data_IF_429351126533
#
_entry.id   IF_429351126533
#
_cell.length_a   1.000
_cell.length_b   1.000
_cell.length_c   1.000
_cell.angle_alpha   90.00
_cell.angle_beta   90.00
_cell.angle_gamma   90.00
#
_symmetry.space_group_name_H-M   'P 1'
#
loop_
_entity.id
_entity.type
_entity.pdbx_description
1 polymer ?
#
# COMPACT_ATOMS: atom_id res chain seq x y z
N UNK A 1 10.51 -12.46 14.27
CA UNK A 1 9.56 -12.76 15.16
C UNK A 1 8.50 -12.12 14.90
N UNK A 2 7.72 -12.33 14.21
CA UNK A 2 6.42 -11.17 13.44
C UNK A 2 5.56 -10.83 14.62
N UNK A 3 5.06 -12.17 15.20
CA UNK A 3 3.92 -11.27 16.71
C UNK A 3 4.80 -11.03 17.90
N UNK A 4 6.13 -10.64 18.22
CA UNK A 4 6.77 -10.47 19.45
C UNK A 4 7.18 -11.82 19.76
N UNK A 5 6.50 -13.18 19.76
CA UNK A 5 6.89 -14.11 20.48
C UNK A 5 6.69 -15.19 19.55
N UNK A 6 7.20 -16.73 19.79
CA UNK A 6 6.97 -18.04 19.32
C UNK A 6 6.37 -18.93 20.31
N UNK A 7 5.23 -19.86 19.89
CA UNK A 7 5.21 -20.52 20.66
C UNK A 7 4.78 -21.72 20.14
N UNK A 8 5.33 -23.12 20.83
CA UNK A 8 5.90 -24.04 20.74
C UNK A 8 5.19 -25.10 21.75
N UNK A 9 5.06 -26.69 21.14
CA UNK A 9 4.60 -27.63 21.88
C UNK A 9 5.59 -28.34 22.16
N UNK A 10 6.10 -29.32 23.04
CA UNK A 10 7.37 -29.82 23.61
C UNK A 10 6.30 -31.02 23.48
N UNK A 11 6.90 -31.92 22.55
CA UNK A 11 6.44 -33.71 22.37
C UNK A 11 7.80 -34.53 23.04
N UNK A 12 7.38 -35.28 24.09
CA UNK A 12 8.27 -35.73 24.37
C UNK A 12 8.85 -37.01 24.17
N UNK A 13 9.73 -37.60 24.38
CA UNK A 13 10.34 -39.01 23.87
C UNK A 13 10.90 -39.56 25.36
N UNK A 14 10.25 -40.80 25.82
CA UNK A 14 11.10 -41.77 26.77
C UNK A 14 11.78 -42.81 25.92
N UNK A 15 13.44 -43.31 26.16
CA UNK A 15 14.10 -44.03 25.75
C UNK A 15 15.13 -44.66 27.11
N UNK A 16 15.98 -45.71 26.38
CA UNK A 16 16.50 -46.28 27.34
C UNK A 16 17.99 -45.20 28.25
N UNK A 17 17.85 -44.09 27.52
CA UNK A 17 18.70 -42.75 28.18
C UNK A 17 18.10 -41.89 29.01
N UNK A 18 16.91 -42.17 29.41
CA UNK A 18 15.66 -41.17 29.92
C UNK A 18 14.76 -40.32 28.79
N UNK A 19 14.64 -39.27 29.31
CA UNK A 19 13.26 -38.23 28.98
C UNK A 19 13.87 -37.73 28.03
N UNK A 20 13.63 -37.33 26.69
CA UNK A 20 13.98 -36.37 26.06
C UNK A 20 12.82 -35.21 25.24
N UNK A 21 13.13 -33.77 24.57
CA UNK A 21 12.30 -33.44 23.64
C UNK A 21 12.73 -34.15 22.57
N UNK A 22 11.54 -34.74 21.84
CA UNK A 22 11.54 -35.54 20.30
C UNK A 22 11.63 -34.24 19.49
N UNK A 23 10.71 -33.57 19.56
CA UNK A 23 10.47 -32.09 19.15
C UNK A 23 10.01 -31.10 19.20
N UNK A 24 9.82 -29.96 19.33
CA UNK A 24 9.13 -28.84 18.98
C UNK A 24 8.09 -28.89 18.25
N UNK A 25 6.88 -28.62 18.22
CA UNK A 25 5.98 -28.70 17.37
C UNK A 25 5.10 -27.14 17.16
N UNK A 26 5.57 -26.69 16.29
CA UNK A 26 4.81 -25.28 16.42
C UNK A 26 3.50 -24.90 16.28
N UNK A 27 2.94 -23.75 16.95
CA UNK A 27 1.84 -23.64 17.06
C UNK A 27 1.89 -22.04 16.45
N UNK A 28 0.85 -21.53 15.59
CA UNK A 28 0.32 -20.60 15.09
C UNK A 28 0.43 -19.12 16.19
N UNK A 29 1.58 -18.24 16.00
CA UNK A 29 1.22 -17.25 17.30
C UNK A 29 -0.43 -16.54 17.24
N UNK A 30 -0.85 -16.52 15.87
CA UNK A 30 -2.07 -15.67 16.13
C UNK A 30 -3.59 -16.24 16.61
N UNK A 31 -3.34 -17.44 16.76
CA UNK A 31 -4.21 -18.37 17.43
C UNK A 31 -3.38 -18.91 18.87
N UNK A 32 -2.71 -18.30 19.45
CA UNK A 32 -2.31 -18.77 20.33
C UNK A 32 -2.64 -17.27 21.68
N UNK A 33 -3.25 -17.25 22.60
CA UNK A 33 -3.32 -16.62 24.01
C UNK A 33 -2.41 -16.95 25.14
N UNK A 34 -1.45 -16.56 25.23
CA UNK A 34 -0.69 -16.90 26.80
C UNK A 34 -1.34 -16.21 27.87
N UNK A 35 -1.11 -17.55 29.01
CA UNK A 35 -2.27 -17.36 30.30
C UNK A 35 -1.43 -17.14 31.38
N UNK A 36 -1.47 -16.29 31.96
CA UNK A 36 -0.76 -16.19 33.51
C UNK A 36 -1.67 -16.78 34.71
N UNK A 37 -0.61 -16.96 35.74
CA UNK A 37 -0.88 -17.76 36.87
C UNK A 37 -1.10 -16.31 37.87
N UNK A 38 -1.93 -17.00 39.05
CA UNK A 38 -1.99 -15.43 40.39
C UNK A 38 -0.69 -14.71 40.59
N UNK A 39 0.10 -15.05 39.94
CA UNK A 39 1.70 -14.12 40.62
C UNK A 39 2.43 -12.99 39.27
N UNK A 40 1.22 -13.76 37.63
CA UNK A 40 1.32 -13.00 36.50
C UNK A 40 2.67 -13.77 36.07
N UNK A 41 3.09 -15.01 36.08
CA UNK A 41 4.28 -15.42 35.57
C UNK A 41 3.02 -16.36 34.69
N UNK A 42 4.00 -17.33 33.54
CA UNK A 42 3.10 -17.72 32.57
C UNK A 42 3.02 -19.25 32.77
N UNK A 43 1.44 -19.09 33.05
CA UNK A 43 0.68 -20.50 33.64
C UNK A 43 0.39 -21.27 32.15
N UNK A 44 0.76 -21.11 31.06
CA UNK A 44 0.37 -21.76 30.14
C UNK A 44 0.07 -21.07 28.75
N UNK A 45 -0.53 -21.87 27.84
CA UNK A 45 -1.30 -21.53 26.48
C UNK A 45 -2.18 -21.95 25.71
N UNK A 46 -3.53 -21.32 25.90
CA UNK A 46 -4.60 -21.23 24.96
C UNK A 46 -4.37 -21.50 23.47
N UNK A 47 -4.23 -22.26 22.69
CA UNK A 47 -4.48 -22.30 21.33
C UNK A 47 -6.17 -22.34 20.68
N UNK A 48 -6.42 -22.02 19.94
CA UNK A 48 -7.39 -21.95 19.10
C UNK A 48 -7.24 -21.96 17.83
N UNK A 49 -6.87 -23.64 17.13
CA UNK A 49 -6.36 -23.85 15.55
C UNK A 49 -8.31 -23.38 14.79
N UNK A 50 -8.18 -22.69 13.68
CA UNK A 50 -9.24 -23.19 12.78
C UNK A 50 -10.05 -23.92 12.78
N UNK A 51 -11.09 -24.02 13.05
CA UNK A 51 -12.21 -24.85 12.88
C UNK A 51 -12.41 -25.94 14.06
N UNK A 52 -11.62 -25.93 14.92
CA UNK A 52 -11.21 -27.02 15.85
C UNK A 52 -11.65 -26.08 17.41
N UNK A 53 -12.44 -26.44 18.46
CA UNK A 53 -12.14 -25.92 19.83
C UNK A 53 -11.13 -25.82 20.75
N UNK A 54 -10.91 -25.58 21.33
CA UNK A 54 -9.55 -24.27 21.78
C UNK A 54 -8.80 -25.51 23.09
N UNK A 55 -7.96 -25.59 22.84
CA UNK A 55 -6.94 -26.32 23.56
C UNK A 55 -6.14 -25.51 24.81
N UNK A 56 -6.07 -25.86 26.13
CA UNK A 56 -5.03 -25.55 26.89
C UNK A 56 -3.77 -26.34 26.69
N UNK A 57 -2.71 -25.88 26.69
CA UNK A 57 -1.37 -26.53 26.74
C UNK A 57 -1.02 -26.08 27.73
N UNK A 58 -0.38 -27.15 28.92
CA UNK A 58 0.43 -26.36 29.89
C UNK A 58 1.57 -25.99 30.41
N UNK A 59 1.90 -25.28 31.32
CA UNK A 59 3.10 -24.57 31.00
C UNK A 59 4.08 -25.47 31.02
N UNK A 60 4.30 -26.62 31.35
CA UNK A 60 5.42 -27.54 31.37
C UNK A 60 5.80 -28.27 30.42
N UNK A 61 4.27 -28.46 29.00
CA UNK A 61 4.44 -28.72 27.67
C UNK A 61 4.80 -27.62 26.68
N UNK A 62 4.86 -26.24 27.37
CA UNK A 62 5.29 -25.39 26.38
C UNK A 62 6.23 -24.70 26.41
N UNK A 63 7.16 -24.38 25.37
CA UNK A 63 8.19 -23.41 24.89
C UNK A 63 7.75 -22.22 24.15
N UNK A 64 7.76 -21.06 25.02
CA UNK A 64 7.83 -19.89 24.61
C UNK A 64 9.00 -19.07 24.28
N UNK A 65 9.23 -18.77 23.07
CA UNK A 65 10.40 -17.72 22.93
C UNK A 65 10.27 -16.31 22.62
N UNK A 66 9.56 -15.54 23.68
CA UNK A 66 9.51 -14.08 23.62
C UNK A 66 10.52 -12.82 23.84
N UNK A 67 10.48 -12.25 22.19
CA UNK A 67 11.16 -11.00 21.87
C UNK A 67 11.30 -10.15 22.63
N UNK A 68 12.51 -9.31 22.79
CA UNK A 68 12.07 -7.92 23.87
C UNK A 68 11.50 -7.88 24.28
N UNK A 69 11.25 -9.01 25.52
CA UNK A 69 10.48 -8.73 27.06
C UNK A 69 11.06 -7.47 27.99
N UNK A 70 10.08 -6.92 28.13
CA UNK A 70 9.58 -5.79 28.73
C UNK A 70 8.63 -5.87 29.85
N UNK A 71 9.24 -5.78 31.78
CA UNK A 71 7.88 -5.33 32.30
C UNK A 71 6.82 -6.42 32.54
N UNK A 72 7.54 -7.62 32.22
CA UNK A 72 6.94 -9.00 32.52
C UNK A 72 5.93 -9.50 31.28
N UNK A 73 5.62 -8.40 30.24
CA UNK A 73 4.80 -8.52 28.92
C UNK A 73 5.47 -9.94 28.27
N UNK A 74 4.65 -10.95 28.69
CA UNK A 74 4.47 -12.09 27.76
C UNK A 74 4.97 -12.66 26.33
N UNK A 75 3.74 -11.15 25.43
CA UNK A 75 3.90 -11.94 24.57
C UNK A 75 4.96 -10.44 23.78
N UNK A 76 5.97 -10.02 24.19
CA UNK A 76 6.91 -9.30 23.55
C UNK A 76 6.91 -8.30 22.99
N UNK A 77 7.92 -7.63 21.97
CA UNK A 77 7.83 -6.98 20.85
C UNK A 77 8.03 -7.49 19.38
N UNK A 78 7.27 -6.99 18.70
CA UNK A 78 7.67 -7.28 17.07
C UNK A 78 8.27 -6.93 16.73
N UNK A 79 9.70 -7.61 15.81
CA UNK A 79 10.19 -6.56 15.08
C UNK A 79 9.90 -6.18 13.87
N UNK A 80 8.60 -6.31 13.81
CA UNK A 80 8.19 -5.44 12.44
C UNK A 80 7.34 -4.25 13.10
N UNK A 81 7.32 -3.85 14.44
CA UNK A 81 6.52 -2.88 15.04
C UNK A 81 7.05 -1.76 14.43
N UNK A 82 8.52 -1.40 14.13
CA UNK A 82 9.89 -0.68 14.01
C UNK A 82 9.28 -0.25 12.17
N UNK A 83 9.17 -0.99 11.71
CA UNK A 83 8.59 -1.23 10.09
C UNK A 83 7.25 -0.20 9.56
N UNK A 84 6.30 -0.51 10.77
CA UNK A 84 4.20 -0.61 10.39
C UNK A 84 4.19 0.86 9.92
N UNK A 85 4.73 1.48 10.43
CA UNK A 85 4.63 3.10 10.29
C UNK A 85 4.92 3.12 8.84
N UNK A 86 6.46 3.07 8.65
CA UNK A 86 6.67 2.93 7.22
C UNK A 86 5.79 2.43 5.99
N UNK A 87 5.55 0.82 6.50
CA UNK A 87 5.02 0.38 5.69
C UNK A 87 3.39 0.64 5.76
N UNK A 88 2.62 1.45 5.99
CA UNK A 88 1.24 2.42 6.10
C UNK A 88 1.51 3.52 5.15
N UNK A 89 2.76 4.06 5.65
CA UNK A 89 2.96 5.47 4.53
C UNK A 89 2.95 4.63 3.63
N UNK A 90 4.23 3.91 2.71
CA UNK A 90 4.55 3.23 1.26
C UNK A 90 3.04 2.78 0.95
N UNK A 91 2.20 2.11 1.59
CA UNK A 91 0.58 1.39 0.97
C UNK A 91 -0.38 3.01 0.06
N UNK A 92 0.25 4.17 1.54
CA UNK A 92 -0.63 5.43 1.39
C UNK A 92 -0.29 6.17 -0.39
N UNK A 93 1.28 5.94 -0.24
CA UNK A 93 1.67 6.53 -1.33
C UNK A 93 1.60 5.84 -2.63
N UNK A 94 1.81 4.59 -2.75
CA UNK A 94 1.20 3.75 -3.76
C UNK A 94 -0.47 4.17 -4.27
N UNK A 95 -1.40 4.15 -3.22
CA UNK A 95 -2.76 4.55 -3.58
C UNK A 95 -2.60 6.07 -3.91
N UNK A 96 -1.96 6.75 -4.14
CA UNK A 96 -1.86 8.46 -4.12
C UNK A 96 -1.09 8.24 -5.86
N UNK A 97 -0.27 7.84 -6.14
CA UNK A 97 1.02 7.35 -7.07
C UNK A 97 -0.60 6.43 -8.51
N UNK A 98 -0.84 5.59 -7.95
CA UNK A 98 -1.98 5.29 -8.90
C UNK A 98 -3.36 5.80 -9.48
N UNK A 99 -3.29 6.90 -8.10
CA UNK A 99 -4.52 8.26 -8.56
C UNK A 99 -3.72 9.16 -9.73
N UNK A 100 -2.93 9.81 -9.52
CA UNK A 100 -2.19 10.18 -10.24
C UNK A 100 -2.38 9.95 -11.73
N UNK A 101 -1.62 8.66 -12.14
CA UNK A 101 -1.54 7.97 -13.09
C UNK A 101 -3.13 7.62 -13.75
N UNK A 102 -3.94 7.40 -13.03
CA UNK A 102 -5.26 7.06 -13.86
C UNK A 102 -6.05 8.65 -14.22
N UNK A 103 -5.49 10.00 -13.06
CA UNK A 103 -5.51 10.97 -13.89
C UNK A 103 -4.83 11.67 -15.07
N UNK A 104 -3.58 11.30 -15.04
CA UNK A 104 -2.39 11.66 -16.54
C UNK A 104 -2.85 10.88 -17.26
N UNK A 105 -3.37 9.62 -17.21
CA UNK A 105 -3.76 8.50 -18.16
C UNK A 105 -5.31 9.36 -19.27
N UNK A 106 -6.07 10.21 -19.03
CA UNK A 106 -6.94 10.63 -19.05
C UNK A 106 -6.50 11.83 -19.71
N UNK A 107 -6.52 12.01 -20.98
CA UNK A 107 -6.64 13.32 -21.39
C UNK A 107 -7.27 14.21 -21.57
N UNK A 108 -7.07 15.66 -20.95
CA UNK A 108 -7.69 16.76 -20.33
C UNK A 108 -7.99 17.76 -21.14
N UNK A 109 -9.34 18.31 -21.84
CA UNK A 109 -9.40 19.49 -22.59
C UNK A 109 -9.72 20.76 -22.08
N UNK A 110 -8.81 21.57 -22.62
CA UNK A 110 -9.29 23.03 -22.56
C UNK A 110 -9.64 23.89 -23.51
N UNK A 111 -11.03 24.69 -23.61
CA UNK A 111 -11.34 25.02 -24.93
C UNK A 111 -12.23 26.56 -24.66
N UNK A 112 -12.00 27.46 -25.65
CA UNK A 112 -12.21 29.00 -25.56
C UNK A 112 -13.00 28.98 -26.90
N UNK A 113 -13.83 29.70 -26.22
CA UNK A 113 -15.39 29.78 -27.53
C UNK A 113 -16.06 31.68 -27.14
N UNK A 114 -16.20 32.14 -28.15
CA UNK A 114 -16.98 33.36 -27.70
C UNK A 114 -18.10 33.38 -27.25
N UNK A 115 -18.36 34.40 -26.36
CA UNK A 115 -19.42 34.34 -25.83
C UNK A 115 -20.19 35.03 -26.29
N UNK A 116 -22.13 34.01 -25.97
CA UNK A 116 -23.52 34.50 -26.82
C UNK A 116 -23.45 33.15 -27.76
N UNK A 117 -24.71 34.06 -28.59
CA UNK A 117 -25.21 33.39 -29.56
C UNK A 117 -23.96 33.36 -30.64
N UNK A 118 -23.80 31.89 -31.56
CA UNK A 118 -23.10 32.05 -32.91
C UNK A 118 -23.29 30.99 -33.71
N UNK A 119 -23.12 31.59 -34.90
CA UNK A 119 -23.54 30.60 -35.70
C UNK A 119 -23.00 29.29 -36.18
N UNK A 120 -23.61 28.13 -36.09
CA UNK A 120 -22.37 26.78 -36.20
C UNK A 120 -22.67 26.03 -37.66
N UNK A 121 -21.85 25.04 -37.81
CA UNK A 121 -21.78 24.69 -38.94
C UNK A 121 -22.96 24.32 -39.94
N UNK A 122 -23.13 23.89 -39.00
CA UNK A 122 -25.10 23.87 -39.58
C UNK A 122 -26.10 25.26 -39.99
N UNK A 123 -25.69 25.80 -39.61
CA UNK A 123 -26.42 27.03 -39.68
C UNK A 123 -27.36 27.73 -38.85
N UNK A 124 -27.35 26.79 -37.72
CA UNK A 124 -28.09 26.83 -36.45
C UNK A 124 -27.32 27.76 -35.54
N UNK A 125 -28.22 28.85 -34.66
CA UNK A 125 -27.60 29.76 -33.54
C UNK A 125 -27.76 28.63 -32.01
N UNK A 126 -26.50 28.72 -31.65
CA UNK A 126 -25.97 28.46 -30.55
C UNK A 126 -25.32 29.00 -29.47
N UNK A 127 -25.25 28.80 -28.22
CA UNK A 127 -24.39 29.20 -27.41
C UNK A 127 -22.72 29.00 -27.95
N UNK A 128 -21.94 29.43 -27.78
CA UNK A 128 -20.02 29.27 -28.26
C UNK A 128 -19.93 28.57 -26.93
N UNK A 129 -20.04 29.07 -25.86
CA UNK A 129 -19.23 27.52 -24.53
C UNK A 129 -20.02 26.71 -25.04
N UNK A 130 -21.57 26.36 -25.03
CA UNK A 130 -22.00 25.15 -24.86
C UNK A 130 -21.53 24.23 -26.40
N UNK A 131 -21.51 24.94 -27.75
CA UNK A 131 -20.99 24.25 -28.58
C UNK A 131 -19.48 23.69 -28.55
N UNK A 132 -18.68 24.52 -27.88
CA UNK A 132 -17.46 24.13 -27.24
C UNK A 132 -17.02 23.13 -26.55
N UNK A 133 -17.72 22.84 -25.27
CA UNK A 133 -18.15 22.15 -24.64
C UNK A 133 -18.18 20.50 -25.47
N UNK A 134 -19.45 20.60 -26.53
CA UNK A 134 -19.82 19.57 -26.83
C UNK A 134 -19.03 18.88 -27.95
N UNK A 135 -18.07 19.96 -28.63
CA UNK A 135 -17.42 19.48 -29.33
C UNK A 135 -15.82 18.72 -28.80
N UNK A 136 -15.61 19.57 -27.58
CA UNK A 136 -14.68 18.61 -26.61
C UNK A 136 -15.10 17.44 -26.00
N UNK A 137 -16.24 17.12 -25.71
CA UNK A 137 -16.58 15.98 -25.17
C UNK A 137 -16.63 14.55 -26.84
N UNK A 138 -16.76 15.12 -27.96
CA UNK A 138 -16.42 14.24 -29.30
C UNK A 138 -15.18 14.26 -29.11
N UNK A 139 -14.45 15.33 -29.08
CA UNK A 139 -12.77 14.67 -29.69
C UNK A 139 -12.54 13.47 -27.99
N UNK A 140 -13.17 13.94 -26.65
CA UNK A 140 -12.54 12.96 -26.16
C UNK A 140 -13.10 11.43 -25.99
N UNK A 141 -13.95 11.50 -27.06
CA UNK A 141 -14.62 10.06 -27.50
C UNK A 141 -13.89 9.70 -28.81
N UNK A 142 -12.82 10.18 -29.33
CA UNK A 142 -11.90 9.76 -30.77
C UNK A 142 -12.65 11.03 -31.79
N UNK A 143 -13.49 11.69 -31.37
CA UNK A 143 -14.13 12.24 -32.65
C UNK A 143 -12.92 13.21 -33.18
N UNK A 144 -13.41 13.83 -34.07
CA UNK A 144 -12.40 15.00 -35.00
C UNK A 144 -13.18 16.38 -35.03
N UNK A 145 -12.93 17.16 -34.78
CA UNK A 145 -13.23 18.97 -34.44
C UNK A 145 -12.92 19.38 -35.65
N UNK A 146 -13.76 19.71 -36.34
CA UNK A 146 -13.03 21.43 -37.25
C UNK A 146 -13.60 22.65 -36.57
N UNK A 147 -12.62 23.52 -36.34
CA UNK A 147 -13.35 25.35 -35.78
C UNK A 147 -13.09 26.40 -36.48
N UNK A 148 -13.45 27.35 -36.59
CA UNK A 148 -13.50 28.27 -37.59
C UNK A 148 -11.73 28.73 -37.51
N UNK A 149 -11.72 29.93 -37.99
CA UNK A 149 -9.93 30.19 -37.96
C UNK A 149 -9.97 32.11 -37.71
N UNK A 150 -11.60 32.19 -37.40
CA UNK A 150 -11.81 33.87 -37.15
C UNK A 150 -10.77 34.17 -35.92
N UNK A 151 -10.48 34.89 -36.03
CA UNK A 151 -9.68 36.18 -34.72
C UNK A 151 -10.28 37.13 -34.27
N UNK A 152 -10.05 37.67 -33.29
CA UNK A 152 -9.95 39.20 -32.54
C UNK A 152 -9.59 40.29 -33.48
N UNK A 153 -9.78 41.22 -32.54
CA UNK A 153 -9.12 42.56 -33.49
C UNK A 153 -7.27 42.75 -33.27
N UNK A 154 -7.35 41.96 -32.36
CA UNK A 154 -6.21 41.75 -31.96
C UNK A 154 -5.31 40.67 -32.19
N UNK A 155 -5.88 39.84 -33.31
CA UNK A 155 -5.33 38.35 -33.98
C UNK A 155 -5.31 37.18 -32.74
N UNK A 156 -5.86 37.04 -31.97
CA UNK A 156 -6.36 36.03 -31.09
C UNK A 156 -6.95 35.11 -31.92
N UNK A 157 -6.89 33.86 -32.16
CA UNK A 157 -8.28 32.81 -32.36
C UNK A 157 -9.57 33.11 -31.11
N UNK A 158 -10.52 33.26 -31.67
CA UNK A 158 -12.14 32.78 -31.15
C UNK A 158 -12.30 31.77 -30.76
N UNK A 159 -11.88 30.66 -31.47
CA UNK A 159 -11.99 29.06 -31.06
C UNK A 159 -10.36 28.69 -30.93
N UNK A 160 -10.38 27.89 -29.82
CA UNK A 160 -9.16 27.28 -29.40
C UNK A 160 -9.23 26.14 -28.18
N UNK A 161 -8.60 25.24 -28.66
CA UNK A 161 -8.50 23.56 -27.60
C UNK A 161 -7.61 23.59 -27.83
N UNK A 162 -6.97 23.16 -26.38
CA UNK A 162 -5.63 22.50 -25.97
C UNK A 162 -5.95 21.56 -25.27
N UNK A 163 -4.93 20.62 -24.86
CA UNK A 163 -4.51 19.34 -23.91
C UNK A 163 -4.18 20.31 -22.32
N UNK A 164 -4.57 19.52 -21.83
CA UNK A 164 -3.99 20.20 -20.08
C UNK A 164 -2.80 19.52 -20.17
N UNK A 165 -2.23 19.52 -19.70
CA UNK A 165 -0.81 18.30 -19.64
C UNK A 165 -0.58 18.30 -18.33
N UNK A 166 -0.36 17.17 -17.43
CA UNK A 166 -0.49 17.04 -16.45
C UNK A 166 1.33 17.09 -15.40
N UNK A 167 1.42 17.84 -14.70
CA UNK A 167 2.50 17.67 -13.98
C UNK A 167 3.36 16.76 -13.39
N UNK A 168 4.00 15.92 -13.91
CA UNK A 168 4.40 14.54 -13.91
C UNK A 168 5.61 14.15 -12.36
N UNK A 169 5.88 16.34 -12.19
CA UNK A 169 7.17 15.84 -11.51
C UNK A 169 6.64 15.82 -9.65
N UNK A 170 5.19 15.66 -9.89
CA UNK A 170 4.52 15.16 -8.71
C UNK A 170 4.90 13.71 -8.51
N UNK A 171 4.54 13.23 -9.73
CA UNK A 171 4.55 11.22 -9.37
C UNK A 171 5.63 10.96 -8.87
N UNK A 172 7.13 11.72 -9.91
CA UNK A 172 8.67 11.45 -9.44
C UNK A 172 8.72 11.56 -8.27
N UNK A 173 8.43 12.47 -7.62
CA UNK A 173 8.48 12.64 -5.62
C UNK A 173 7.80 11.62 -5.03
N UNK A 174 6.53 11.53 -5.30
CA UNK A 174 5.74 9.98 -4.78
C UNK A 174 6.52 8.69 -4.67
N UNK A 175 7.06 8.60 -6.27
CA UNK A 175 7.89 7.34 -6.00
C UNK A 175 9.25 7.35 -5.27
N UNK A 176 9.74 8.51 -5.10
CA UNK A 176 10.95 8.88 -4.06
C UNK A 176 10.67 8.23 -2.70
N UNK A 177 8.66 9.02 -2.69
CA UNK A 177 8.95 8.69 -1.43
C UNK A 177 8.28 7.44 -0.91
N UNK A 178 8.12 6.85 -1.76
CA UNK A 178 7.93 5.23 -2.00
C UNK A 178 9.31 4.04 -1.44
N UNK A 179 10.27 4.94 -2.41
CA UNK A 179 11.34 4.06 -1.96
C UNK A 179 12.04 4.47 -1.20
N UNK A 180 12.23 5.56 -0.18
CA UNK A 180 12.08 6.04 1.10
C UNK A 180 11.48 4.82 2.24
N UNK A 181 9.92 5.07 2.02
CA UNK A 181 9.61 4.38 2.62
C UNK A 181 9.91 2.76 3.38
N UNK A 182 10.27 2.00 1.71
CA UNK A 182 11.09 0.62 1.54
C UNK A 182 12.11 0.53 2.19
N UNK A 183 13.08 1.54 1.56
CA UNK A 183 14.24 1.88 2.87
C UNK A 183 14.16 1.68 4.08
N UNK A 184 13.18 2.31 4.80
CA UNK A 184 12.87 2.28 6.24
C UNK A 184 12.46 1.51 6.64
N UNK A 185 11.68 0.40 5.84
CA UNK A 185 10.58 -0.89 6.50
C UNK A 185 11.88 -1.84 6.30
N UNK A 186 13.03 -1.88 5.39
CA UNK A 186 13.93 -2.57 5.53
C UNK A 186 14.92 -2.43 6.92
N UNK A 187 15.39 -1.11 6.95
CA UNK A 187 16.34 -0.55 8.24
C UNK A 187 15.78 -0.94 9.45
N UNK A 188 14.03 -0.67 9.76
CA UNK A 188 13.37 -0.80 10.95
C UNK A 188 13.14 -2.76 11.36
N UNK A 189 13.54 -3.62 10.14
CA UNK A 189 13.71 -4.92 10.23
C UNK A 189 14.83 -5.42 10.36
N UNK A 190 15.97 -4.62 10.53
CA UNK A 190 17.81 -4.73 10.86
C UNK A 190 18.37 -5.39 9.00
N UNK A 191 17.78 -5.31 8.34
CA UNK A 191 18.05 -5.84 6.98
C UNK A 191 19.09 -4.91 6.39
N UNK A 192 20.27 -5.37 6.35
CA UNK A 192 21.39 -4.41 5.87
C UNK A 192 21.26 -3.83 4.75
N UNK A 193 21.19 -2.29 4.10
CA UNK A 193 20.55 -1.91 3.22
C UNK A 193 21.35 -2.41 1.79
N UNK A 194 22.70 -3.08 1.52
CA UNK A 194 23.08 -3.56 0.58
C UNK A 194 22.12 -4.51 -0.03
N UNK A 195 21.67 -5.78 1.04
CA UNK A 195 21.30 -6.99 0.50
C UNK A 195 20.00 -6.34 -0.08
N UNK A 196 19.02 -5.17 0.06
CA UNK A 196 18.09 -4.80 -0.61
C UNK A 196 17.98 -4.30 -2.31
N UNK A 197 19.26 -3.41 -2.23
CA UNK A 197 19.43 -2.68 -3.25
C UNK A 197 20.53 -3.02 -4.10
N UNK A 198 21.54 -4.08 -3.98
CA UNK A 198 22.32 -4.37 -4.66
C UNK A 198 21.48 -5.94 -5.78
N UNK A 199 20.26 -6.87 -5.35
CA UNK A 199 19.50 -7.89 -5.85
C UNK A 199 19.54 -7.35 -7.31
N UNK A 200 19.53 -6.07 -8.12
CA UNK A 200 19.05 -5.50 -9.43
C UNK A 200 20.56 -5.15 -10.27
N UNK A 201 21.49 -5.10 -9.64
CA UNK A 201 22.73 -5.10 -10.43
C UNK A 201 23.69 -6.49 -10.72
N UNK A 202 22.56 -7.74 -11.21
CA UNK A 202 23.16 -8.39 -11.71
C UNK A 202 24.02 -8.16 -13.10
N UNK A 203 25.08 -8.27 -13.45
CA UNK A 203 26.08 -8.10 -14.39
C UNK A 203 25.03 -9.08 -15.47
N UNK A 204 25.15 -8.79 -16.71
CA UNK A 204 24.99 -9.72 -17.66
C UNK A 204 26.33 -9.60 -18.21
#
# INVERSE_FOLDING_TARGET
VEFGFSAHEKVWRVDADGVHIAKLKDLDPAHCVLLQDENGDFGGLRWQPPSQPPVIVPAAKCFIFTHAKEFGNLYGRSRMSSAARHWQYGNNFMLLAGRCAERAAIVRYKGWAPQGQVQTADGRMADGIAEMHANLLALKAGGVISMPSDADAQGKRLWDAETIEDDLASMEWLLKLIEHCDTMKLRGMLVPDRVATQGDKGEL
#
